data_IF_333055534090
#
_entry.id   IF_333055534090
#
_cell.length_a   1.000
_cell.length_b   1.000
_cell.length_c   1.000
_cell.angle_alpha   90.00
_cell.angle_beta   90.00
_cell.angle_gamma   90.00
#
_symmetry.space_group_name_H-M   'P 1'
#
loop_
_entity.id
_entity.type
_entity.pdbx_description
1 polymer ?
#
# COMPACT_ATOMS: atom_id res chain seq x y z
N UNK A 1 1.96 20.50 -16.14
CA UNK A 1 2.63 19.55 -15.71
C UNK A 1 1.79 18.45 -15.45
N UNK A 2 1.46 17.40 -16.29
CA UNK A 2 0.43 15.94 -16.33
C UNK A 2 1.23 15.37 -15.05
N UNK A 3 -0.14 14.82 -13.87
CA UNK A 3 0.26 13.90 -12.98
C UNK A 3 -0.41 12.41 -13.58
N UNK A 4 -0.07 11.28 -13.65
CA UNK A 4 -0.63 10.01 -13.47
C UNK A 4 -0.54 9.21 -12.32
N UNK A 5 -1.05 8.04 -12.43
CA UNK A 5 -1.05 7.00 -11.42
C UNK A 5 -0.18 6.57 -11.77
N UNK A 6 1.06 6.26 -10.42
CA UNK A 6 2.36 5.52 -10.45
C UNK A 6 2.07 3.94 -11.28
N UNK A 7 2.81 3.80 -12.14
CA UNK A 7 3.04 2.39 -12.48
C UNK A 7 4.51 1.74 -11.87
N UNK A 8 4.72 0.66 -10.90
CA UNK A 8 5.92 0.20 -10.97
C UNK A 8 6.63 -0.30 -12.31
N UNK A 9 7.64 0.43 -13.16
CA UNK A 9 7.93 -0.01 -14.70
C UNK A 9 8.72 -1.05 -14.84
N UNK A 10 8.92 -1.96 -13.35
CA UNK A 10 9.71 -3.05 -13.40
C UNK A 10 8.23 -4.34 -13.18
N UNK A 11 8.07 -4.08 -12.12
CA UNK A 11 6.79 -4.86 -12.27
C UNK A 11 5.97 -5.21 -12.69
N UNK A 12 5.28 -3.62 -13.52
CA UNK A 12 4.06 -3.68 -14.26
C UNK A 12 3.23 -3.07 -13.94
N UNK A 13 2.68 -3.47 -12.09
CA UNK A 13 1.97 -3.27 -11.17
C UNK A 13 1.39 -1.78 -11.07
N UNK A 14 0.53 -1.56 -10.56
CA UNK A 14 0.13 -0.05 -9.88
C UNK A 14 0.78 0.01 -8.43
N UNK A 15 1.25 1.29 -8.59
CA UNK A 15 1.79 1.23 -7.13
C UNK A 15 0.55 2.00 -6.14
N UNK A 16 1.09 1.10 -5.17
CA UNK A 16 -0.19 1.74 -4.02
C UNK A 16 0.48 1.91 -2.69
N UNK A 17 -0.22 2.96 -1.98
CA UNK A 17 0.68 3.46 -0.49
C UNK A 17 -0.43 3.28 0.55
N UNK A 18 0.24 2.87 1.71
CA UNK A 18 -0.94 2.98 2.79
C UNK A 18 -0.76 4.09 3.44
N UNK A 19 -1.85 4.87 3.51
CA UNK A 19 -2.53 6.63 3.58
C UNK A 19 -2.95 6.08 5.35
N UNK A 20 -2.89 4.87 6.03
CA UNK A 20 -3.30 4.83 7.30
C UNK A 20 -1.54 5.12 8.28
N UNK A 21 -2.12 6.14 8.87
CA UNK A 21 -1.13 6.92 10.17
C UNK A 21 -1.75 6.86 11.65
N UNK A 22 -2.22 5.90 11.50
CA UNK A 22 -2.80 5.05 13.17
C UNK A 22 -1.49 4.72 13.60
N UNK A 23 -1.61 4.63 15.01
CA UNK A 23 -0.23 4.46 15.89
C UNK A 23 0.03 2.92 16.19
N UNK A 24 0.71 2.61 15.81
CA UNK A 24 0.79 0.88 16.54
C UNK A 24 1.16 0.64 17.52
N UNK A 25 0.22 -0.04 18.34
CA UNK A 25 0.29 -0.71 19.80
C UNK A 25 0.45 -2.19 19.93
N UNK A 26 1.13 -2.83 20.98
CA UNK A 26 1.85 -3.56 21.36
C UNK A 26 0.42 -4.45 21.86
N UNK A 27 0.23 -5.80 21.35
CA UNK A 27 -0.66 -7.10 21.50
C UNK A 27 0.13 -8.15 22.06
N UNK A 28 -0.74 -8.62 23.03
CA UNK A 28 -0.34 -10.00 23.73
C UNK A 28 -1.69 -10.81 23.82
N UNK A 29 -0.96 -11.99 23.75
CA UNK A 29 -2.13 -13.25 24.37
C UNK A 29 -2.04 -13.67 25.83
N UNK A 30 -3.25 -13.43 26.42
CA UNK A 30 -2.85 -13.56 27.69
C UNK A 30 -3.33 -14.90 28.25
N UNK A 31 -4.16 -15.15 28.19
CA UNK A 31 -4.94 -16.82 28.35
C UNK A 31 -5.94 -17.24 27.38
N UNK A 32 -5.65 -18.38 27.18
CA UNK A 32 -6.84 -19.25 26.31
C UNK A 32 -7.94 -20.18 27.45
N UNK A 33 -8.79 -19.90 27.59
CA UNK A 33 -10.07 -20.34 27.71
C UNK A 33 -10.44 -21.57 27.21
N UNK A 34 -11.84 -21.88 27.94
CA UNK A 34 -12.48 -23.05 27.55
C UNK A 34 -13.52 -22.69 26.31
N UNK A 35 -13.91 -21.25 26.03
CA UNK A 35 -14.57 -20.85 25.40
C UNK A 35 -14.40 -20.08 24.30
N UNK A 36 -12.82 -19.06 24.76
CA UNK A 36 -12.42 -17.73 23.92
C UNK A 36 -11.15 -17.97 24.33
N UNK A 37 -10.38 -17.18 23.67
CA UNK A 37 -8.98 -16.72 23.57
C UNK A 37 -8.75 -15.04 24.11
N UNK A 38 -7.87 -15.38 24.74
CA UNK A 38 -7.64 -13.44 25.59
C UNK A 38 -6.75 -12.81 25.42
N UNK A 39 -7.07 -11.93 24.62
CA UNK A 39 -5.96 -10.92 24.27
C UNK A 39 -5.69 -9.52 25.13
N UNK A 40 -4.53 -8.86 25.06
CA UNK A 40 -4.45 -7.35 25.89
C UNK A 40 -4.13 -6.62 24.58
N UNK A 41 -4.65 -5.67 24.75
CA UNK A 41 -3.98 -4.64 23.91
C UNK A 41 -3.05 -3.31 25.13
N UNK A 42 -2.54 -3.08 24.99
CA UNK A 42 -1.76 -2.02 25.59
C UNK A 42 -1.68 -0.62 25.17
N UNK A 43 -2.26 0.31 25.83
CA UNK A 43 -2.00 1.95 25.02
C UNK A 43 -2.05 2.75 25.95
N UNK A 44 -1.33 4.08 25.61
CA UNK A 44 -0.68 5.15 26.63
C UNK A 44 -2.20 6.24 27.02
N UNK A 45 -2.03 6.92 28.09
CA UNK A 45 -2.65 7.57 28.28
C UNK A 45 -3.23 8.34 27.79
N UNK A 46 -2.74 8.83 26.97
CA UNK A 46 -3.05 10.43 26.16
C UNK A 46 -3.80 9.70 24.81
N UNK A 47 -4.25 8.32 24.87
CA UNK A 47 -5.25 8.10 23.78
C UNK A 47 -7.04 7.96 24.49
N UNK A 48 -7.25 9.09 23.90
CA UNK A 48 -8.89 8.91 24.45
C UNK A 48 -9.74 7.47 24.10
N UNK A 49 -10.84 7.38 24.51
CA UNK A 49 -12.07 6.88 24.26
C UNK A 49 -12.46 7.23 23.45
N UNK A 50 -13.02 8.56 22.73
CA UNK A 50 -12.98 9.20 22.16
C UNK A 50 -12.37 8.61 21.01
N UNK A 51 -11.08 8.72 20.64
CA UNK A 51 -10.45 8.50 19.44
C UNK A 51 -10.54 6.96 19.22
N UNK A 52 -10.14 6.07 20.39
CA UNK A 52 -11.09 4.78 19.88
C UNK A 52 -12.16 4.02 18.72
N UNK A 53 -13.23 5.01 19.33
CA UNK A 53 -14.55 4.87 18.89
C UNK A 53 -14.99 5.58 17.32
N UNK A 54 -13.72 6.70 17.34
CA UNK A 54 -13.57 7.26 15.89
C UNK A 54 -12.70 6.73 15.11
N UNK A 55 -11.48 6.35 15.18
CA UNK A 55 -10.27 5.75 14.46
C UNK A 55 -9.97 4.99 14.79
N UNK A 56 -10.08 4.24 16.04
CA UNK A 56 -9.13 3.22 16.53
C UNK A 56 -7.93 3.08 16.87
N UNK A 57 -7.09 1.80 16.77
CA UNK A 57 -5.69 1.59 17.07
C UNK A 57 -5.49 0.66 16.51
N UNK A 58 -4.30 0.66 15.67
CA UNK A 58 -3.54 -0.43 15.16
C UNK A 58 -2.96 -1.69 15.95
N UNK A 59 -2.77 -2.59 15.64
CA UNK A 59 -2.65 -3.43 16.28
C UNK A 59 -1.55 -4.86 15.50
N UNK A 60 -0.48 -5.54 15.41
CA UNK A 60 0.00 -6.48 15.25
C UNK A 60 -0.50 -8.05 16.39
N UNK A 61 -1.37 -8.29 15.32
CA UNK A 61 -1.58 -9.95 16.09
C UNK A 61 -0.98 -11.12 15.38
N UNK A 62 -0.13 -11.71 15.78
CA UNK A 62 0.61 -12.83 15.47
C UNK A 62 -0.88 -14.09 15.33
N UNK A 63 -0.23 -14.60 14.32
CA UNK A 63 -1.01 -15.50 13.32
C UNK A 63 -0.44 -16.37 14.88
N UNK A 64 -1.92 -17.61 15.18
CA UNK A 64 -2.52 -17.97 15.99
C UNK A 64 -3.26 -19.32 15.34
N UNK A 65 -2.64 -20.56 15.59
CA UNK A 65 -3.47 -21.69 14.68
C UNK A 65 -4.62 -21.99 15.53
N UNK A 66 -5.67 -21.38 16.44
CA UNK A 66 -6.59 -21.95 17.22
C UNK A 66 -8.03 -21.07 16.66
N UNK A 67 -8.80 -22.30 16.70
CA UNK A 67 -10.37 -22.61 16.40
C UNK A 67 -11.10 -21.56 17.79
N UNK A 68 -10.86 -20.59 17.64
CA UNK A 68 -11.59 -20.41 19.16
C UNK A 68 -11.64 -18.61 18.98
N UNK A 69 -13.10 -18.19 19.59
CA UNK A 69 -13.84 -16.36 19.62
C UNK A 69 -12.24 -15.94 20.25
N UNK A 70 -12.05 -14.83 19.48
CA UNK A 70 -11.37 -13.92 20.51
C UNK A 70 -12.38 -12.96 21.47
N UNK A 71 -11.64 -12.55 22.61
CA UNK A 71 -11.78 -11.48 23.45
C UNK A 71 -10.69 -10.77 23.91
N UNK A 72 -10.82 -9.35 23.71
CA UNK A 72 -9.48 -8.37 24.06
C UNK A 72 -10.24 -7.35 25.17
N UNK A 73 -8.83 -7.08 26.27
CA UNK A 73 -9.40 -6.03 26.96
C UNK A 73 -7.92 -4.90 26.65
N UNK A 74 -8.63 -4.13 26.93
CA UNK A 74 -7.40 -2.54 26.68
C UNK A 74 -7.06 -2.03 28.34
N UNK A 75 -5.94 -2.09 28.06
CA UNK A 75 -5.41 -1.44 29.34
C UNK A 75 -4.13 0.12 28.80
N UNK A 76 -4.54 1.04 29.44
CA UNK A 76 -3.72 2.40 29.58
C UNK A 76 -2.66 1.59 30.82
N UNK A 77 -1.50 2.40 30.13
CA UNK A 77 -0.48 2.80 30.49
C UNK A 77 -0.78 4.12 30.95
N UNK A 78 -0.45 4.85 32.47
CA UNK A 78 -0.44 5.98 33.08
C UNK A 78 0.77 6.57 32.96
N UNK A 79 1.14 7.42 33.12
CA UNK A 79 2.56 8.38 33.58
C UNK A 79 3.46 7.86 34.60
N UNK A 80 2.61 7.35 35.42
CA UNK A 80 3.45 6.73 36.63
C UNK A 80 3.64 4.98 36.12
N UNK A 81 3.48 4.29 35.29
CA UNK A 81 3.77 2.91 35.00
C UNK A 81 3.02 2.15 35.90
N UNK A 82 1.60 3.00 36.09
CA UNK A 82 0.31 1.69 36.45
C UNK A 82 -0.55 1.71 35.38
N UNK A 83 -1.13 0.51 35.41
CA UNK A 83 -1.82 -0.14 33.82
C UNK A 83 -2.99 -0.30 34.55
N UNK A 84 -4.20 0.71 34.13
CA UNK A 84 -5.62 0.95 34.01
C UNK A 84 -5.88 0.23 33.29
N UNK A 85 -7.08 -1.11 33.42
CA UNK A 85 -8.20 -1.74 32.27
C UNK A 85 -9.40 -0.64 31.79
N UNK A 86 -9.65 -0.77 30.72
CA UNK A 86 -10.56 -0.11 30.62
C UNK A 86 -11.98 -1.10 30.74
N UNK A 87 -12.90 -0.37 30.69
CA UNK A 87 -14.85 -1.19 31.55
C UNK A 87 -15.13 -0.55 30.11
N UNK A 88 -16.29 -1.93 29.80
CA UNK A 88 -16.85 -1.52 29.01
C UNK A 88 -18.01 -0.93 29.41
N UNK A 89 -18.46 -0.16 28.62
CA UNK A 89 -20.00 0.98 29.36
C UNK A 89 -20.63 0.36 28.84
N UNK A 90 -21.39 -0.67 27.98
CA UNK A 90 -22.54 -1.46 27.45
C UNK A 90 -22.68 -2.49 29.05
N UNK A 91 -21.50 -3.61 28.91
CA UNK A 91 -22.10 -4.62 29.98
C UNK A 91 -20.85 -4.65 31.16
N UNK A 92 -20.32 -3.77 31.61
CA UNK A 92 -19.59 -3.56 32.56
C UNK A 92 -18.28 -4.74 32.51
N UNK A 93 -18.48 -5.45 31.76
CA UNK A 93 -17.22 -6.10 31.84
C UNK A 93 -15.64 -5.60 31.52
N UNK A 94 -14.60 -6.23 31.32
CA UNK A 94 -13.06 -5.90 31.06
C UNK A 94 -13.09 -6.06 29.41
N UNK A 95 -13.72 -6.60 29.12
CA UNK A 95 -13.56 -7.55 27.58
C UNK A 95 -14.24 -7.23 26.60
N UNK A 96 -14.18 -7.24 25.68
CA UNK A 96 -14.78 -6.43 24.68
C UNK A 96 -14.38 -7.87 23.28
N UNK A 97 -15.92 -8.42 23.04
CA UNK A 97 -15.80 -9.69 21.72
C UNK A 97 -15.51 -8.97 20.25
N UNK A 98 -14.31 -9.64 19.53
CA UNK A 98 -13.86 -9.32 18.50
C UNK A 98 -15.05 -9.43 17.40
N UNK A 99 -15.33 -8.76 17.00
CA UNK A 99 -16.43 -8.51 15.09
C UNK A 99 -15.43 -7.94 14.25
N UNK A 100 -16.25 -8.78 13.18
CA UNK A 100 -16.12 -7.94 11.84
C UNK A 100 -17.17 -8.21 11.00
N UNK A 101 -17.16 -7.70 10.12
CA UNK A 101 -17.85 -8.05 8.77
C UNK A 101 -17.13 -8.04 7.56
N UNK A 102 -17.04 -9.69 7.37
CA UNK A 102 -16.27 -10.18 6.12
C UNK A 102 -17.28 -10.40 4.97
N UNK A 103 -17.21 -10.53 3.54
CA UNK A 103 -17.61 -10.96 2.62
C UNK A 103 -19.64 -10.89 2.99
N UNK A 104 -20.22 -10.05 2.30
CA UNK A 104 -21.68 -9.32 2.34
C UNK A 104 -21.93 -8.56 3.52
N UNK A 105 -20.85 -8.45 4.38
CA UNK A 105 -21.18 -7.06 5.77
C UNK A 105 -22.05 -7.63 6.47
N UNK A 106 -21.85 -9.01 6.34
CA UNK A 106 -22.71 -9.54 8.13
C UNK A 106 -21.69 -9.51 8.30
N UNK A 107 -22.03 -9.25 10.04
CA UNK A 107 -21.51 -9.39 11.35
C UNK A 107 -21.70 -11.13 11.84
N UNK A 108 -20.09 -10.88 12.28
CA UNK A 108 -19.83 -12.17 12.32
C UNK A 108 -18.59 -12.56 13.30
N UNK A 109 -18.41 -13.30 14.68
CA UNK A 109 -17.36 -13.09 15.59
C UNK A 109 -16.52 -14.30 15.08
N UNK A 110 -15.23 -13.47 14.98
CA UNK A 110 -13.73 -14.00 14.51
C UNK A 110 -12.87 -15.06 15.01
N UNK A 111 -12.48 -16.12 14.84
CA UNK A 111 -11.81 -16.92 15.64
C UNK A 111 -10.00 -16.94 15.34
N UNK A 112 -9.02 -16.86 16.40
CA UNK A 112 -8.10 -16.97 16.31
C UNK A 112 -6.90 -16.99 14.61
N UNK A 113 -7.68 -18.25 13.94
CA UNK A 113 -7.13 -18.61 13.07
C UNK A 113 -7.51 -17.58 11.88
N UNK A 114 -8.59 -17.39 12.14
CA UNK A 114 -9.33 -16.83 10.76
C UNK A 114 -8.98 -14.77 10.57
N UNK A 115 -7.99 -15.00 11.58
CA UNK A 115 -7.67 -13.58 11.63
C UNK A 115 -6.88 -13.09 10.10
N UNK A 116 -6.16 -13.99 9.45
CA UNK A 116 -5.52 -14.38 8.04
C UNK A 116 -6.75 -13.91 6.88
N UNK A 117 -7.96 -13.67 7.12
CA UNK A 117 -9.42 -13.51 6.46
C UNK A 117 -9.27 -11.64 6.59
N UNK A 118 -9.22 -11.19 7.45
CA UNK A 118 -9.42 -9.71 7.47
C UNK A 118 -7.76 -9.06 7.25
N UNK A 119 -6.26 -9.29 7.73
CA UNK A 119 -5.31 -8.90 7.03
C UNK A 119 -4.25 -9.82 7.22
N UNK A 120 -3.24 -10.02 6.82
CA UNK A 120 -1.76 -11.05 7.03
C UNK A 120 -0.89 -10.73 8.45
N UNK A 121 -1.27 -9.40 8.76
CA UNK A 121 0.02 -8.59 9.49
C UNK A 121 -0.30 -7.85 10.48
N UNK A 122 -1.16 -6.58 10.36
CA UNK A 122 -1.72 -5.31 11.15
C UNK A 122 -3.17 -5.56 10.93
N UNK A 123 -3.68 -5.11 12.42
CA UNK A 123 -4.91 -4.91 12.30
C UNK A 123 -5.70 -3.90 13.15
N UNK A 124 -6.25 -3.15 12.34
CA UNK A 124 -6.84 -1.47 13.22
C UNK A 124 -8.50 -2.30 13.46
N UNK A 125 -8.31 -1.49 15.66
CA UNK A 125 -9.40 -2.40 16.41
C UNK A 125 -10.18 -1.08 16.55
N UNK A 126 -11.20 -0.75 16.28
CA UNK A 126 -12.28 0.30 16.68
C UNK A 126 -13.43 0.06 17.91
N UNK A 127 -13.85 0.58 18.26
CA UNK A 127 -14.91 0.63 19.44
C UNK A 127 -16.01 0.54 19.12
N UNK A 128 -16.86 0.19 19.10
CA UNK A 128 -18.61 0.38 18.39
C UNK A 128 -19.24 -0.26 18.83
N UNK A 129 -20.14 0.37 20.77
CA UNK A 129 -21.24 0.25 20.93
C UNK A 129 -21.01 -0.93 21.76
N UNK A 130 -19.71 -0.98 22.54
CA UNK A 130 -19.27 -1.91 23.15
C UNK A 130 -18.79 -3.43 22.66
N UNK A 131 -18.58 -3.02 21.18
CA UNK A 131 -17.50 -4.85 20.99
C UNK A 131 -16.27 -3.87 20.21
N UNK A 132 -15.45 -4.73 20.07
CA UNK A 132 -14.93 -4.78 19.30
C UNK A 132 -14.36 -4.85 18.02
N UNK A 133 -14.44 -4.23 17.31
CA UNK A 133 -14.49 -4.26 15.39
C UNK A 133 -13.19 -4.41 14.52
N UNK A 134 -12.90 -5.58 14.26
CA UNK A 134 -11.41 -5.91 13.62
C UNK A 134 -11.79 -5.56 12.24
N UNK A 135 -10.62 -4.91 11.70
CA UNK A 135 -10.75 -4.49 10.13
C UNK A 135 -9.41 -4.62 9.59
N UNK A 136 -9.23 -4.46 8.18
CA UNK A 136 -8.08 -4.64 7.41
C UNK A 136 -6.80 -3.07 7.74
N UNK A 137 -6.37 -3.31 8.54
CA UNK A 137 -5.05 -1.58 8.65
C UNK A 137 -4.92 -0.72 7.61
N UNK A 138 -4.52 -1.63 6.19
CA UNK A 138 -4.39 -0.78 4.78
C UNK A 138 -5.38 -0.11 4.58
N UNK A 139 -4.97 1.00 4.66
CA UNK A 139 -6.35 2.17 3.74
C UNK A 139 -4.98 2.61 2.53
N UNK A 140 -4.89 1.51 1.22
CA UNK A 140 -4.40 1.13 0.33
C UNK A 140 -5.03 2.55 -0.99
N UNK A 141 -4.28 3.72 -1.08
CA UNK A 141 -4.55 4.19 -2.45
C UNK A 141 -3.71 4.12 -3.19
N UNK A 142 -3.89 5.00 -4.61
CA UNK A 142 -3.22 5.59 -5.81
C UNK A 142 -2.56 6.23 -5.52
N UNK A 143 -1.11 6.17 -5.56
CA UNK A 143 -0.31 7.60 -6.09
C UNK A 143 -0.13 8.31 -7.38
N UNK A 144 -0.24 9.11 -7.36
CA UNK A 144 -0.45 10.17 -8.61
C UNK A 144 0.95 10.86 -8.38
N UNK A 145 1.93 10.70 -9.45
CA UNK A 145 3.03 11.16 -9.63
C UNK A 145 3.32 12.16 -11.04
N UNK A 146 4.32 12.71 -11.64
CA UNK A 146 4.56 13.26 -12.71
C UNK A 146 4.65 12.42 -13.75
N UNK A 147 3.69 12.23 -14.38
CA UNK A 147 3.45 11.17 -15.84
C UNK A 147 5.29 11.72 -16.80
N UNK A 148 5.76 12.61 -17.11
CA UNK A 148 6.85 12.80 -17.32
C UNK A 148 7.85 11.40 -17.71
N UNK A 149 8.22 10.92 -16.61
CA UNK A 149 9.67 10.01 -16.24
C UNK A 149 8.99 8.67 -16.83
N UNK A 150 7.67 8.07 -16.25
CA UNK A 150 6.92 7.26 -16.51
C UNK A 150 6.43 7.30 -18.09
N UNK A 151 6.07 7.92 -18.74
CA UNK A 151 5.99 7.92 -20.36
C UNK A 151 7.28 7.72 -21.29
N UNK A 152 8.32 8.54 -20.35
CA UNK A 152 9.42 8.30 -20.71
C UNK A 152 9.89 6.57 -20.83
N UNK A 153 9.78 6.11 -19.40
CA UNK A 153 10.11 4.66 -19.24
C UNK A 153 9.52 3.85 -20.25
N UNK A 154 7.83 4.31 -20.74
CA UNK A 154 6.88 3.20 -21.03
C UNK A 154 7.14 3.22 -22.33
N UNK A 155 7.40 4.54 -23.07
CA UNK A 155 7.62 4.64 -24.64
C UNK A 155 9.14 4.14 -24.89
N UNK A 156 9.99 3.78 -24.19
CA UNK A 156 11.26 2.95 -24.03
C UNK A 156 10.86 1.55 -24.62
N UNK A 157 10.32 0.71 -23.25
CA UNK A 157 9.65 -0.39 -23.53
C UNK A 157 9.26 -0.66 -24.41
N UNK A 158 7.90 0.09 -24.73
CA UNK A 158 6.82 -0.40 -25.77
C UNK A 158 7.85 -0.66 -27.09
N UNK A 159 7.13 -1.91 -28.14
CA UNK A 159 7.53 -2.19 -28.96
C UNK A 159 6.62 -1.87 -29.90
N UNK A 160 7.30 -1.33 -31.71
CA UNK A 160 6.14 -1.58 -32.70
C UNK A 160 5.76 -2.11 -32.64
N UNK A 161 4.17 -2.58 -33.13
CA UNK A 161 3.17 -3.26 -33.25
C UNK A 161 2.42 -4.15 -32.16
N UNK A 162 3.12 -3.97 -30.71
CA UNK A 162 2.52 -4.50 -29.90
C UNK A 162 0.97 -3.20 -29.46
N UNK A 163 1.00 -2.27 -29.64
CA UNK A 163 -0.36 -1.58 -29.36
C UNK A 163 -1.04 -1.38 -30.77
N UNK A 164 -2.19 -2.20 -30.48
CA UNK A 164 -2.95 -2.65 -32.10
C UNK A 164 -3.57 -1.20 -32.11
N UNK A 165 -3.98 -0.11 -31.33
CA UNK A 165 -4.75 0.94 -31.40
C UNK A 165 -3.66 2.18 -32.36
N UNK A 166 -2.35 1.91 -32.33
CA UNK A 166 -1.00 2.66 -32.35
C UNK A 166 -0.08 1.79 -32.44
N UNK A 167 0.29 1.08 -34.07
CA UNK A 167 1.15 0.21 -34.31
C UNK A 167 2.65 0.45 -34.47
N UNK A 168 2.69 1.72 -34.49
CA UNK A 168 3.65 2.31 -35.19
C UNK A 168 4.82 2.79 -33.93
N UNK A 169 4.17 3.11 -32.58
CA UNK A 169 4.42 3.91 -32.00
C UNK A 169 5.30 3.38 -30.74
N UNK A 170 6.10 3.86 -30.21
CA UNK A 170 7.21 2.93 -29.32
C UNK A 170 8.79 3.12 -29.91
N UNK A 171 9.76 2.82 -29.21
CA UNK A 171 11.36 2.57 -29.43
C UNK A 171 11.46 1.59 -29.51
N UNK A 172 10.77 0.11 -28.54
CA UNK A 172 10.99 -1.17 -28.72
C UNK A 172 12.50 -1.13 -28.65
N UNK A 173 13.77 -0.69 -27.41
CA UNK A 173 15.01 -1.39 -26.88
C UNK A 173 15.06 -2.71 -26.93
N UNK A 174 14.37 -3.29 -27.34
CA UNK A 174 14.76 -4.41 -27.17
C UNK A 174 15.40 -5.14 -28.67
N UNK A 175 14.80 -4.11 -30.00
CA UNK A 175 15.41 -4.78 -30.83
C UNK A 175 16.78 -4.11 -31.50
N UNK A 176 17.60 -3.18 -30.13
CA UNK A 176 18.44 -2.94 -30.16
C UNK A 176 19.79 -4.11 -29.28
N UNK A 177 19.52 -4.73 -28.27
CA UNK A 177 19.74 -5.29 -27.47
C UNK A 177 21.44 -5.75 -27.85
N UNK A 178 21.28 -6.02 -29.19
CA UNK A 178 22.46 -7.03 -29.83
C UNK A 178 23.46 -6.31 -30.98
N UNK A 179 22.62 -4.79 -31.58
CA UNK A 179 23.29 -3.98 -32.77
C UNK A 179 24.30 -3.30 -32.67
N UNK A 180 24.67 -3.11 -33.05
CA UNK A 180 26.57 -1.81 -33.31
C UNK A 180 25.32 -0.77 -32.81
N UNK A 181 25.28 -0.28 -31.46
CA UNK A 181 24.64 1.13 -31.25
C UNK A 181 25.20 2.26 -32.19
N UNK A 182 26.10 2.38 -32.96
CA UNK A 182 27.11 3.85 -33.34
C UNK A 182 26.69 3.44 -34.94
N UNK A 183 26.28 2.36 -35.15
CA UNK A 183 25.46 2.25 -36.61
C UNK A 183 24.26 1.89 -36.64
N UNK A 184 23.15 2.13 -35.51
CA UNK A 184 21.59 1.93 -35.30
C UNK A 184 20.83 3.02 -35.71
N UNK A 185 19.89 3.11 -36.10
CA UNK A 185 18.73 3.90 -36.82
C UNK A 185 18.41 4.42 -35.06
N UNK A 186 18.93 4.19 -33.73
CA UNK A 186 18.34 4.32 -32.73
C UNK A 186 18.09 5.66 -32.29
N UNK A 187 18.87 6.41 -32.68
CA UNK A 187 19.39 7.78 -31.86
C UNK A 187 17.96 8.44 -33.18
N UNK A 188 17.61 8.25 -34.22
CA UNK A 188 16.49 8.65 -35.07
C UNK A 188 15.81 8.38 -34.43
N UNK A 189 15.28 7.08 -34.46
CA UNK A 189 14.19 6.56 -33.61
C UNK A 189 13.50 7.46 -32.02
N UNK A 190 14.58 7.61 -31.69
CA UNK A 190 14.63 7.78 -30.03
C UNK A 190 13.94 9.66 -30.54
N UNK A 191 14.73 10.54 -31.09
CA UNK A 191 14.18 11.91 -31.44
C UNK A 191 12.77 11.68 -32.32
N UNK A 192 12.56 11.04 -32.96
CA UNK A 192 11.18 11.01 -33.81
C UNK A 192 9.94 10.75 -32.80
N UNK A 193 9.97 9.54 -31.98
CA UNK A 193 9.02 9.06 -31.03
C UNK A 193 8.56 10.22 -29.98
N UNK A 194 10.10 10.97 -29.25
CA UNK A 194 10.12 11.54 -28.27
C UNK A 194 9.50 13.21 -28.40
N UNK A 195 9.65 13.51 -30.16
CA UNK A 195 9.28 14.26 -30.73
C UNK A 195 8.03 14.37 -31.16
N UNK A 196 7.17 13.31 -31.33
CA UNK A 196 5.86 13.09 -31.43
C UNK A 196 4.99 13.48 -30.22
N UNK A 197 5.81 13.02 -29.13
CA UNK A 197 5.16 13.58 -27.51
C UNK A 197 5.71 15.45 -27.17
N UNK A 198 5.86 15.91 -28.01
CA UNK A 198 6.38 17.04 -27.74
C UNK A 198 7.49 16.93 -26.99
N UNK A 199 8.79 16.35 -26.45
CA UNK A 199 9.60 16.09 -25.56
C UNK A 199 10.69 15.92 -26.70
N UNK A 200 12.05 16.84 -26.37
CA UNK A 200 13.24 17.08 -27.21
C UNK A 200 14.49 15.99 -26.52
N UNK A 201 14.97 15.39 -27.21
CA UNK A 201 15.95 14.72 -26.60
C UNK A 201 17.50 15.60 -26.81
N UNK A 202 17.96 16.29 -25.69
CA UNK A 202 19.12 16.86 -25.39
C UNK A 202 20.39 15.94 -25.88
N UNK A 203 20.59 14.37 -24.86
CA UNK A 203 21.78 13.94 -24.76
C UNK A 203 21.12 12.32 -24.76
N UNK A 204 21.86 11.55 -25.25
CA UNK A 204 21.44 9.74 -25.17
C UNK A 204 22.82 9.81 -25.30
N UNK A 205 22.68 9.23 -23.92
CA UNK A 205 24.17 8.31 -23.84
C UNK A 205 24.31 6.78 -23.65
N UNK A 206 24.66 5.76 -23.77
CA UNK A 206 24.44 4.61 -23.48
C UNK A 206 25.78 3.72 -23.05
N UNK A 207 25.96 3.41 -21.78
CA UNK A 207 26.74 2.53 -21.18
C UNK A 207 27.43 1.51 -21.74
N UNK A 208 27.95 0.62 -22.32
CA UNK A 208 28.19 -0.58 -22.67
C UNK A 208 28.25 -1.56 -21.87
N UNK A 209 29.34 -0.96 -20.67
CA UNK A 209 29.59 -2.02 -19.86
C UNK A 209 28.81 -2.39 -18.54
N UNK A 210 27.79 -1.39 -18.56
CA UNK A 210 26.54 -1.38 -17.23
C UNK A 210 25.38 -1.49 -18.11
N UNK A 211 25.10 -1.70 -19.31
CA UNK A 211 23.70 -2.14 -20.28
C UNK A 211 23.09 -0.76 -19.48
N UNK A 212 23.67 0.66 -19.22
CA UNK A 212 22.50 1.51 -19.08
C UNK A 212 22.22 2.69 -20.19
N UNK A 213 21.03 3.03 -20.29
CA UNK A 213 20.94 3.98 -21.39
C UNK A 213 20.40 5.73 -20.40
N UNK A 214 21.40 6.67 -20.52
CA UNK A 214 20.94 7.45 -19.57
C UNK A 214 20.28 8.53 -20.86
N UNK A 215 19.65 9.38 -20.87
CA UNK A 215 18.55 10.59 -22.09
C UNK A 215 18.22 11.61 -20.81
N UNK A 216 18.66 12.61 -21.34
CA UNK A 216 18.53 13.96 -21.21
C UNK A 216 17.52 14.83 -21.93
N UNK A 217 16.40 15.23 -20.71
CA UNK A 217 15.07 15.18 -21.89
C UNK A 217 14.80 16.55 -21.62
N UNK A 218 13.89 17.23 -22.40
CA UNK A 218 13.25 18.79 -22.24
C UNK A 218 12.20 18.17 -22.50
N UNK A 219 11.22 18.85 -21.09
CA UNK A 219 9.62 18.40 -21.26
C UNK A 219 9.31 19.95 -21.48
N UNK A 220 9.80 21.28 -21.55
CA UNK A 220 9.41 22.50 -21.02
C UNK A 220 8.13 22.50 -22.21
N UNK A 221 8.11 22.33 -23.87
CA UNK A 221 6.98 21.65 -24.85
C UNK A 221 5.66 21.09 -24.43
N UNK A 222 5.93 20.11 -23.98
CA UNK A 222 5.02 18.88 -23.30
C UNK A 222 4.18 19.27 -22.29
N UNK A 223 4.95 19.86 -20.99
CA UNK A 223 4.52 20.78 -20.13
C UNK A 223 3.40 21.94 -20.41
N UNK A 224 3.83 22.84 -21.17
CA UNK A 224 3.38 23.87 -21.53
C UNK A 224 1.61 23.88 -22.03
N UNK A 225 1.83 22.60 -22.38
CA UNK A 225 0.38 21.86 -23.45
C UNK A 225 -0.52 21.47 -22.84
N UNK A 226 -0.35 21.05 -20.95
CA UNK A 226 -1.18 20.49 -20.15
C UNK A 226 -2.34 21.40 -19.14
#
# INVERSE_FOLDING_TARGET
MRKDIQINTSTHDIVLHDKNLVATYPFEWVQEGDTYLYGQITIPEYVSTRMLEETGVRVSIPYTPIYKPITIRIVRELENGSLQTMINPVNRTEWFNILTKLYNKTQKQICASQLLMVSTTDYLIQIINGDAWIWSNQNSDLINVNANFQNRNLMLQCVPSNAYRYPVSGVGLVRYLHSNLSQSDLADRLQSEFKADKVTVKNAAFNSYTGDLELDLDFTEADASV
#
